data_IF_101555661932
#
_entry.id   IF_101555661932
#
_cell.length_a   1.000
_cell.length_b   1.000
_cell.length_c   1.000
_cell.angle_alpha   90.00
_cell.angle_beta   90.00
_cell.angle_gamma   90.00
#
_symmetry.space_group_name_H-M   'P 1'
#
loop_
_entity.id
_entity.type
_entity.pdbx_description
1 polymer ?
#
# COMPACT_ATOMS: atom_id res chain seq x y z
N UNK A 1 -18.16 -5.58 2.96
CA UNK A 1 -17.95 -5.18 1.98
C UNK A 1 -16.22 -4.66 2.54
N UNK A 2 -15.17 -5.13 2.45
CA UNK A 2 -14.05 -4.60 3.00
C UNK A 2 -13.70 -3.46 2.08
N UNK A 3 -13.30 -1.93 2.47
CA UNK A 3 -13.40 -0.49 2.02
C UNK A 3 -11.68 -0.35 2.01
N UNK A 4 -11.06 0.25 0.76
CA UNK A 4 -9.52 0.69 0.54
C UNK A 4 -9.40 1.50 1.47
N UNK A 5 -10.07 1.62 3.26
CA UNK A 5 -9.51 2.54 4.32
C UNK A 5 -9.12 1.40 5.40
N UNK A 6 -10.02 0.65 4.92
CA UNK A 6 -9.37 -1.39 5.95
C UNK A 6 -8.32 -2.04 5.31
N UNK A 7 -8.25 -2.04 4.34
CA UNK A 7 -7.12 -2.59 3.08
C UNK A 7 -5.54 -2.04 3.86
N UNK A 8 -6.00 -0.40 3.49
CA UNK A 8 -4.66 0.25 3.97
C UNK A 8 -4.25 0.20 5.13
N UNK A 9 -5.38 -0.08 6.34
CA UNK A 9 -4.99 -0.07 7.25
C UNK A 9 -4.54 -1.16 7.80
N UNK A 10 -4.80 -2.08 7.06
CA UNK A 10 -4.14 -3.32 7.56
C UNK A 10 -2.64 -3.81 6.93
N UNK A 11 -2.45 -3.06 5.90
CA UNK A 11 -1.50 -3.52 5.29
C UNK A 11 -0.24 -2.46 5.79
N UNK A 12 -0.50 -1.19 6.81
CA UNK A 12 0.22 -0.57 7.48
C UNK A 12 0.61 -1.04 8.56
N UNK A 13 -0.47 -2.01 9.44
CA UNK A 13 0.11 -2.60 10.33
C UNK A 13 0.90 -3.71 10.20
N UNK A 14 0.74 -4.13 8.94
CA UNK A 14 1.32 -5.63 8.82
C UNK A 14 2.93 -4.68 8.56
N UNK A 15 2.81 -3.98 7.94
CA UNK A 15 4.13 -3.29 7.46
C UNK A 15 5.39 -3.13 8.20
N UNK A 16 4.24 -2.12 8.96
CA UNK A 16 5.09 -1.79 10.60
C UNK A 16 5.40 -3.20 11.55
N UNK A 17 4.51 -4.29 11.88
CA UNK A 17 4.88 -5.33 12.48
C UNK A 17 6.01 -5.87 12.06
N UNK A 18 5.77 -5.88 10.60
CA UNK A 18 7.67 -6.52 10.20
C UNK A 18 8.66 -5.62 10.60
N UNK A 19 8.32 -4.57 9.83
CA UNK A 19 9.42 -3.41 10.61
C UNK A 19 9.82 -3.37 12.51
N UNK A 20 9.41 -3.67 13.36
CA UNK A 20 9.45 -4.12 14.07
C UNK A 20 10.12 -5.42 14.63
N UNK A 21 9.74 -6.26 14.34
CA UNK A 21 9.88 -7.94 14.48
C UNK A 21 11.56 -7.35 13.41
N UNK A 22 12.37 -7.06 12.66
CA UNK A 22 13.22 -7.21 11.65
C UNK A 22 14.35 -5.72 13.00
N UNK A 23 13.59 -4.66 13.45
CA UNK A 23 14.62 -3.63 13.72
C UNK A 23 14.41 -3.49 15.40
N UNK A 24 13.24 -3.99 15.95
CA UNK A 24 13.60 -3.88 17.52
C UNK A 24 12.28 -2.82 17.57
N UNK A 25 12.52 -2.28 18.76
CA UNK A 25 11.44 -1.39 19.50
C UNK A 25 11.96 0.12 19.39
N UNK A 26 12.93 0.40 18.33
CA UNK A 26 13.89 1.43 18.75
C UNK A 26 13.41 2.48 17.45
N UNK A 27 12.52 3.27 17.82
CA UNK A 27 12.20 4.52 16.45
C UNK A 27 12.41 4.71 15.39
N UNK A 28 13.92 4.91 15.25
CA UNK A 28 14.85 5.34 14.15
C UNK A 28 14.99 3.88 13.67
N UNK A 29 15.57 2.68 13.95
CA UNK A 29 15.16 1.58 12.88
C UNK A 29 14.24 1.49 12.43
N UNK A 30 13.25 1.33 13.04
CA UNK A 30 11.52 0.50 12.67
C UNK A 30 11.43 1.75 11.02
N UNK A 31 12.08 3.08 11.22
CA UNK A 31 11.87 3.97 10.40
C UNK A 31 12.73 3.40 8.98
N UNK A 32 13.85 3.20 9.22
CA UNK A 32 15.26 2.83 8.22
C UNK A 32 13.95 1.52 7.69
N UNK A 33 13.73 0.43 8.27
CA UNK A 33 13.53 -0.72 7.97
C UNK A 33 12.12 -0.23 7.00
N UNK A 34 11.43 0.38 7.73
CA UNK A 34 10.55 0.52 7.07
C UNK A 34 10.36 1.41 5.47
N UNK A 35 11.40 2.33 5.61
CA UNK A 35 12.53 2.59 4.04
C UNK A 35 12.87 1.63 3.09
N UNK A 36 13.36 0.66 3.76
CA UNK A 36 13.95 -0.57 3.16
C UNK A 36 13.25 -1.62 2.39
N UNK A 37 11.79 -0.91 2.64
CA UNK A 37 10.67 -2.08 2.52
C UNK A 37 10.32 -2.48 1.27
N UNK A 38 10.71 -2.93 0.15
CA UNK A 38 10.63 -2.69 -1.33
C UNK A 38 9.82 -4.55 -1.60
N UNK A 39 8.96 -4.95 -2.94
CA UNK A 39 8.15 -5.69 -2.85
C UNK A 39 7.39 -5.92 -2.01
N UNK A 40 6.74 -5.34 -1.39
CA UNK A 40 6.14 -5.98 -0.25
C UNK A 40 4.30 -5.92 -1.31
N UNK A 41 3.65 -6.91 -1.34
CA UNK A 41 2.67 -7.22 -1.35
C UNK A 41 0.92 -7.45 -0.52
N UNK A 42 0.95 -6.13 -0.69
CA UNK A 42 0.02 -5.90 0.60
C UNK A 42 -1.67 -5.81 0.00
N UNK A 43 -2.94 -5.69 0.32
CA UNK A 43 -4.13 -5.50 -0.22
C UNK A 43 -4.19 -4.32 -1.29
N UNK A 44 -3.85 -3.19 -1.42
CA UNK A 44 -3.96 -2.62 -1.81
C UNK A 44 -2.85 -2.01 -3.38
N UNK A 45 -1.77 -3.21 -3.00
CA UNK A 45 -0.95 -3.38 -4.21
C UNK A 45 0.52 -3.79 -3.60
N UNK A 46 1.45 -3.71 -4.51
CA UNK A 46 2.67 -3.69 -4.37
C UNK A 46 3.12 -2.19 -3.53
N UNK A 47 4.11 -2.44 -2.18
CA UNK A 47 4.68 -1.63 -1.62
C UNK A 47 6.21 -1.55 -1.92
N UNK A 48 7.01 -0.26 -2.51
CA UNK A 48 8.01 -0.58 -2.36
C UNK A 48 8.72 1.19 -1.99
N UNK A 49 8.81 1.34 -0.88
CA UNK A 49 9.45 2.47 0.04
C UNK A 49 10.75 2.80 -0.20
N UNK A 50 11.13 4.29 0.20
CA UNK A 50 12.34 4.73 0.14
C UNK A 50 12.80 5.66 1.25
N UNK A 51 14.40 6.20 1.39
CA UNK A 51 13.83 7.76 2.60
C UNK A 51 13.01 8.76 1.73
N UNK A 52 12.97 8.88 0.26
CA UNK A 52 11.75 9.89 -0.25
C UNK A 52 10.69 9.45 -0.55
N UNK A 53 10.28 8.42 -0.49
CA UNK A 53 9.15 7.62 -0.49
C UNK A 53 8.29 6.96 0.08
N UNK A 54 7.49 7.96 1.24
CA UNK A 54 6.68 7.32 2.35
C UNK A 54 5.04 6.48 1.73
N UNK A 55 5.23 6.74 0.27
CA UNK A 55 3.27 6.73 0.12
C UNK A 55 3.48 4.93 -0.15
N UNK A 56 5.02 4.85 -0.53
CA UNK A 56 4.89 3.15 -1.24
C UNK A 56 4.41 2.52 -2.66
N UNK A 57 3.17 3.69 -2.58
CA UNK A 57 2.14 2.71 -4.21
C UNK A 57 2.42 3.71 -5.41
N UNK A 58 2.85 2.42 -6.61
CA UNK A 58 2.42 3.28 -7.90
C UNK A 58 1.75 3.53 -8.63
N UNK A 59 1.06 4.14 -9.07
CA UNK A 59 0.09 4.59 -10.44
C UNK A 59 -0.52 3.10 -10.71
N UNK A 60 -0.01 1.97 -10.73
CA UNK A 60 -0.27 0.76 -11.16
C UNK A 60 -1.23 -0.09 -9.69
N UNK A 61 -1.44 0.64 -8.95
CA UNK A 61 -2.17 0.67 -7.73
C UNK A 61 -3.45 0.97 -8.13
N UNK A 62 -3.78 1.73 -8.81
CA UNK A 62 -5.16 3.01 -9.01
C UNK A 62 -5.87 2.19 -10.21
N UNK A 63 -7.57 1.64 -9.96
CA UNK A 63 -8.21 1.58 -11.36
C UNK A 63 -8.70 2.49 -11.52
N UNK A 64 -9.26 2.51 -12.67
CA UNK A 64 -10.20 3.94 -13.56
C UNK A 64 -11.28 2.94 -12.96
N UNK A 65 -12.21 3.67 -12.60
CA UNK A 65 -13.80 3.40 -12.17
C UNK A 65 -14.24 4.61 -12.95
N UNK A 66 -15.94 3.45 -13.18
CA UNK A 66 -16.75 5.01 -13.82
C UNK A 66 -18.15 4.35 -13.50
N UNK A 67 -19.50 4.85 -13.51
CA UNK A 67 -20.44 4.50 -12.62
C UNK A 67 -21.29 3.91 -13.87
N UNK A 68 -22.22 2.58 -13.88
CA UNK A 68 -22.72 2.02 -14.92
C UNK A 68 -23.88 1.37 -14.05
N UNK A 69 -25.12 1.52 -14.70
CA UNK A 69 -26.51 1.22 -13.76
C UNK A 69 -26.05 1.50 -12.27
N UNK A 70 -25.76 2.41 -11.79
CA UNK A 70 -25.97 2.72 -10.13
C UNK A 70 -25.00 2.15 -9.75
N UNK A 71 -23.71 1.65 -10.36
CA UNK A 71 -22.37 0.77 -9.95
C UNK A 71 -21.11 1.30 -10.32
N UNK A 72 -20.08 1.11 -9.64
CA UNK A 72 -19.37 1.46 -10.12
C UNK A 72 -19.01 0.12 -10.88
N UNK A 73 -17.96 0.48 -12.05
CA UNK A 73 -17.46 -0.77 -13.21
C UNK A 73 -15.96 -0.44 -13.44
N UNK A 74 -15.13 -1.15 -13.69
CA UNK A 74 -13.74 -1.02 -14.19
C UNK A 74 -13.91 -0.03 -15.86
N UNK A 75 -12.99 1.21 -15.62
CA UNK A 75 -13.04 1.68 -16.87
C UNK A 75 -11.79 1.41 -17.95
N UNK A 76 -11.58 1.17 -18.83
CA UNK A 76 -10.65 0.98 -19.68
C UNK A 76 -10.71 1.58 -20.94
N UNK A 77 -9.86 2.46 -21.41
CA UNK A 77 -9.39 2.90 -22.26
C UNK A 77 -9.46 2.40 -23.72
N UNK A 78 -10.41 2.27 -24.63
CA UNK A 78 -9.91 1.76 -25.92
C UNK A 78 -9.27 2.23 -26.76
N UNK A 79 -8.55 1.64 -27.32
CA UNK A 79 -7.58 2.46 -28.67
C UNK A 79 -8.21 2.45 -30.15
#
# INVERSE_FOLDING_TARGET
>A
DVSTFGGHSYDAMMILAEAIATAGPNALEVRKAIENTTGYFGTAGEFNFSPTDHNGLSIDAFTMVTVKDGTFVPFTLKQ
#
